data_IF_563979932509
#
_entry.id   IF_563979932509
#
_cell.length_a   1.000
_cell.length_b   1.000
_cell.length_c   1.000
_cell.angle_alpha   90.00
_cell.angle_beta   90.00
_cell.angle_gamma   90.00
#
_symmetry.space_group_name_H-M   'P 1'
#
loop_
_entity.id
_entity.type
_entity.pdbx_description
1 polymer ?
#
# COMPACT_ATOMS: atom_id res chain seq x y z
N UNK A 1 -12.36 -0.67 5.61
CA UNK A 1 -12.57 0.10 3.86
C UNK A 1 -13.07 -1.45 3.44
N UNK A 2 -14.60 -1.12 2.62
CA UNK A 2 -14.72 -1.61 1.61
C UNK A 2 -14.24 -2.14 0.45
N UNK A 3 -14.82 -3.22 -0.41
CA UNK A 3 -14.01 -3.63 -1.49
C UNK A 3 -14.27 -2.40 -2.29
N UNK A 4 -15.61 -1.73 -2.69
CA UNK A 4 -15.83 -0.02 -4.01
C UNK A 4 -14.28 0.36 -3.19
N UNK A 5 -14.27 0.94 -2.05
CA UNK A 5 -13.13 1.72 -1.62
C UNK A 5 -11.60 1.50 -1.86
N UNK A 6 -11.33 -0.18 -1.68
CA UNK A 6 -9.92 -0.89 -1.99
C UNK A 6 -9.72 -0.69 -3.74
N UNK A 7 -10.47 -1.07 -4.27
CA UNK A 7 -10.41 -0.89 -5.40
C UNK A 7 -10.60 0.23 -6.17
N UNK A 8 -11.39 1.53 -5.72
CA UNK A 8 -11.30 2.90 -6.37
C UNK A 8 -9.78 3.30 -5.99
N UNK A 9 -9.65 3.55 -4.84
CA UNK A 9 -8.58 3.77 -4.27
C UNK A 9 -6.94 2.96 -5.22
N UNK A 10 -6.81 1.96 -5.37
CA UNK A 10 -5.83 1.06 -6.29
C UNK A 10 -6.11 1.72 -7.63
N UNK A 11 -7.39 2.29 -8.38
CA UNK A 11 -7.16 2.55 -9.94
C UNK A 11 -7.22 4.09 -9.36
N UNK A 12 -7.32 4.36 -8.56
CA UNK A 12 -6.73 6.03 -8.72
C UNK A 12 -4.97 6.04 -8.27
N UNK A 13 -4.26 5.57 -7.49
CA UNK A 13 -3.03 5.55 -7.33
C UNK A 13 -2.42 4.99 -8.70
N UNK A 14 -3.03 4.35 -8.96
CA UNK A 14 -2.37 3.62 -10.63
C UNK A 14 -2.92 4.69 -11.77
N UNK A 15 -3.77 5.15 -11.62
CA UNK A 15 -3.91 6.09 -12.77
C UNK A 15 -4.69 4.99 -13.91
N UNK A 16 -5.19 3.78 -13.58
CA UNK A 16 -5.74 2.57 -14.46
C UNK A 16 -6.90 3.07 -15.41
N UNK A 17 -7.04 2.71 -16.36
CA UNK A 17 -8.30 3.45 -17.35
C UNK A 17 -9.68 2.83 -17.40
N UNK A 18 -9.72 1.64 -16.57
CA UNK A 18 -11.33 0.81 -16.30
C UNK A 18 -10.68 -0.23 -14.93
N UNK A 19 -12.06 -0.71 -14.09
CA UNK A 19 -11.73 -1.41 -13.00
C UNK A 19 -11.58 -2.88 -13.32
N UNK A 20 -11.45 -3.02 -14.92
CA UNK A 20 -10.90 -4.46 -14.89
C UNK A 20 -9.37 -4.52 -14.87
N UNK A 21 -8.65 -3.72 -15.52
CA UNK A 21 -7.12 -3.50 -15.14
C UNK A 21 -6.73 -3.47 -13.58
N UNK A 22 -7.72 -2.57 -12.74
CA UNK A 22 -7.45 -2.73 -12.14
C UNK A 22 -7.57 -3.75 -10.90
N UNK A 23 -8.12 -4.85 -11.12
CA UNK A 23 -8.76 -6.16 -10.91
C UNK A 23 -7.89 -6.83 -11.10
N UNK A 24 -7.28 -7.15 -12.27
CA UNK A 24 -6.18 -7.53 -12.59
C UNK A 24 -5.24 -7.42 -11.91
N UNK A 25 -4.49 -6.27 -11.95
CA UNK A 25 -3.26 -6.02 -11.30
C UNK A 25 -3.65 -6.37 -9.43
N UNK A 26 -4.56 -6.08 -9.23
CA UNK A 26 -4.68 -6.76 -7.46
C UNK A 26 -4.69 -8.21 -7.28
N UNK A 27 -5.28 -8.47 -8.17
CA UNK A 27 -5.73 -10.03 -8.41
C UNK A 27 -4.00 -10.66 -8.36
N UNK A 28 -3.65 -10.78 -9.48
CA UNK A 28 -1.78 -10.81 -10.15
C UNK A 28 -1.15 -10.43 -8.59
N UNK A 29 -0.70 -9.72 -8.03
CA UNK A 29 -0.07 -9.13 -6.84
C UNK A 29 -0.34 -10.14 -5.86
N UNK A 30 -1.81 -10.15 -5.50
CA UNK A 30 -2.27 -10.77 -4.33
C UNK A 30 -1.95 -12.26 -4.19
N UNK A 31 -2.30 -13.12 -5.62
CA UNK A 31 -1.96 -13.94 -5.69
C UNK A 31 -0.53 -14.88 -5.40
N UNK A 32 0.24 -13.68 -5.91
CA UNK A 32 1.55 -14.04 -6.29
C UNK A 32 2.30 -14.09 -4.48
N UNK A 33 2.06 -13.09 -4.30
CA UNK A 33 2.16 -12.73 -2.72
C UNK A 33 1.65 -13.68 -2.04
N UNK A 34 0.91 -14.21 -1.90
CA UNK A 34 -0.33 -15.53 -1.00
C UNK A 34 0.57 -16.66 -1.56
N UNK A 35 1.32 -17.03 -2.97
CA UNK A 35 2.25 -17.73 -3.45
C UNK A 35 3.32 -18.30 -2.44
N UNK A 36 4.32 -16.66 -2.25
CA UNK A 36 5.47 -17.04 -1.78
C UNK A 36 5.33 -17.09 -0.65
N UNK A 37 4.05 -16.70 0.76
CA UNK A 37 4.56 -16.60 1.60
C UNK A 37 3.87 -18.09 2.66
N UNK A 38 3.91 -18.41 3.49
CA UNK A 38 3.59 -19.47 4.27
C UNK A 38 2.00 -19.12 4.53
N UNK A 39 1.14 -20.09 3.81
CA UNK A 39 -0.35 -19.99 4.36
C UNK A 39 -0.64 -19.19 5.73
N UNK A 40 -0.68 -19.56 6.78
CA UNK A 40 -0.88 -18.78 8.17
C UNK A 40 -0.87 -17.62 8.03
N UNK A 41 0.58 -16.95 7.83
CA UNK A 41 1.36 -15.64 7.24
C UNK A 41 0.36 -14.77 6.05
N UNK A 42 -0.29 -15.48 5.10
CA UNK A 42 -1.03 -14.78 4.37
C UNK A 42 -2.64 -14.63 5.00
N UNK A 43 -2.68 -15.66 5.40
CA UNK A 43 -4.28 -15.38 6.43
C UNK A 43 -4.01 -14.40 6.99
N UNK A 44 -3.26 -14.56 8.33
CA UNK A 44 -3.26 -12.91 9.07
C UNK A 44 -2.88 -11.51 8.38
N UNK A 45 -2.28 -11.73 7.27
CA UNK A 45 -1.86 -10.34 7.05
C UNK A 45 -3.48 -9.61 5.98
N UNK A 46 -3.95 -11.03 5.59
CA UNK A 46 -5.09 -10.59 4.73
C UNK A 46 -6.29 -10.44 5.71
N UNK A 47 -6.03 -10.24 7.25
CA UNK A 47 -7.80 -10.32 7.54
C UNK A 47 -8.31 -9.25 8.01
N UNK A 48 -7.47 -8.29 7.87
CA UNK A 48 -7.95 -6.81 7.68
C UNK A 48 -8.74 -6.56 6.30
N UNK A 49 -8.30 -6.95 5.35
CA UNK A 49 -9.10 -7.06 4.20
C UNK A 49 -10.35 -7.42 3.84
N UNK A 50 -11.07 -6.70 2.42
CA UNK A 50 -12.79 -7.27 2.14
C UNK A 50 -12.56 -8.48 1.89
N UNK A 51 -13.41 -9.22 2.16
CA UNK A 51 -13.60 -10.59 2.03
C UNK A 51 -13.28 -11.24 0.53
N UNK A 52 -13.25 -10.48 -0.85
CA UNK A 52 -12.79 -10.86 -1.66
C UNK A 52 -11.32 -10.29 -2.01
N UNK A 53 -11.23 -9.40 -1.71
CA UNK A 53 -9.49 -9.07 -1.54
C UNK A 53 -8.90 -9.97 -1.03
N UNK A 54 -9.35 -10.52 0.32
CA UNK A 54 -8.68 -11.66 1.01
C UNK A 54 -8.56 -12.96 0.33
N UNK A 55 -9.38 -13.25 -0.55
CA UNK A 55 -9.50 -14.35 -1.48
C UNK A 55 -8.40 -14.56 -2.30
N UNK A 56 -8.03 -13.50 -2.80
CA UNK A 56 -6.99 -13.71 -3.65
C UNK A 56 -6.05 -13.98 -3.01
N UNK A 57 -5.53 -13.66 -1.91
CA UNK A 57 -4.09 -14.02 -0.93
C UNK A 57 -4.70 -15.45 -0.34
N UNK A 58 -5.76 -16.15 -0.47
CA UNK A 58 -5.80 -17.62 0.31
C UNK A 58 -6.51 -18.20 -0.52
N UNK A 59 -7.95 -18.37 -0.41
CA UNK A 59 -8.98 -19.10 -1.07
C UNK A 59 -8.34 -19.31 -2.74
N UNK A 60 -8.07 -18.50 -3.55
CA UNK A 60 -7.13 -18.27 -4.83
C UNK A 60 -5.64 -19.09 -4.63
N UNK A 61 -4.86 -19.17 -3.83
CA UNK A 61 -4.15 -20.05 -3.78
C UNK A 61 -3.86 -21.32 -3.58
N UNK A 62 -3.56 -22.24 -4.31
CA UNK A 62 -2.97 -23.72 -4.25
C UNK A 62 -2.49 -24.01 -3.48
N UNK A 63 -1.21 -23.38 -3.27
CA UNK A 63 0.42 -23.67 -3.10
C UNK A 63 0.80 -22.42 -2.30
N UNK A 64 1.03 -22.14 -1.26
CA UNK A 64 1.94 -21.59 -0.20
C UNK A 64 3.12 -21.84 -0.18
N UNK A 65 4.04 -20.91 0.75
CA UNK A 65 5.40 -21.02 1.24
C UNK A 65 6.31 -20.83 -0.28
N UNK A 66 5.74 -20.92 -1.25
CA UNK A 66 7.03 -21.30 -2.76
C UNK A 66 8.49 -20.57 -2.65
N UNK A 67 8.73 -20.92 -3.01
CA UNK A 67 10.49 -20.23 -3.33
C UNK A 67 10.65 -19.44 -4.50
N UNK A 68 10.41 -18.33 -4.59
CA UNK A 68 11.22 -17.25 -5.76
C UNK A 68 11.41 -15.89 -5.29
N UNK A 69 12.23 -15.52 -5.81
CA UNK A 69 12.75 -14.19 -5.61
C UNK A 69 11.99 -12.77 -6.37
N UNK A 70 12.19 -11.90 -6.17
CA UNK A 70 11.71 -10.69 -6.91
C UNK A 70 11.49 -10.81 -8.36
N UNK A 71 12.52 -10.99 -8.86
CA UNK A 71 12.69 -10.98 -10.46
C UNK A 71 11.38 -12.38 -10.65
N UNK A 72 11.37 -13.47 -10.49
CA UNK A 72 9.87 -13.94 -10.53
C UNK A 72 8.80 -13.63 -10.35
N UNK A 73 8.84 -13.20 -8.89
CA UNK A 73 7.26 -12.60 -8.63
C UNK A 73 7.08 -11.60 -9.78
N UNK A 74 7.45 -10.48 -10.50
CA UNK A 74 7.22 -9.77 -11.20
C UNK A 74 7.37 -10.01 -12.34
N UNK A 75 7.92 -11.13 -13.04
CA UNK A 75 7.79 -11.89 -14.07
C UNK A 75 5.83 -12.64 -13.78
N UNK A 76 5.95 -13.15 -13.17
CA UNK A 76 4.21 -13.91 -12.68
C UNK A 76 3.25 -13.09 -12.73
N UNK A 77 3.81 -11.83 -11.99
CA UNK A 77 2.44 -10.36 -11.85
C UNK A 77 2.34 -10.20 -13.21
N UNK A 78 3.36 -10.41 -13.95
CA UNK A 78 3.35 -9.41 -15.32
C UNK A 78 2.27 -10.46 -16.20
N UNK A 79 2.97 -12.05 -16.39
CA UNK A 79 2.28 -12.74 -16.99
C UNK A 79 0.49 -13.21 -16.26
N UNK A 80 0.21 -12.38 -15.19
CA UNK A 80 -1.05 -13.08 -15.13
C UNK A 80 -1.98 -11.67 -14.94
N UNK A 81 -1.22 -10.77 -15.12
CA UNK A 81 -2.19 -9.30 -15.41
C UNK A 81 -2.59 -9.28 -16.80
N UNK A 82 -1.21 -9.66 -17.90
CA UNK A 82 -1.58 -10.48 -19.06
C UNK A 82 -1.12 -9.06 -20.28
N UNK A 83 -1.81 -9.15 -21.68
CA UNK A 83 -1.29 -8.47 -22.75
C UNK A 83 -1.38 -6.64 -22.18
N UNK A 84 -0.47 -5.92 -22.37
CA UNK A 84 0.37 -4.60 -22.40
C UNK A 84 0.72 -4.31 -20.65
N UNK A 85 0.88 -5.15 -20.36
CA UNK A 85 1.86 -4.53 -18.93
C UNK A 85 2.92 -5.75 -18.89
N UNK A 86 4.16 -4.47 -18.82
CA UNK A 86 5.90 -5.13 -18.87
C UNK A 86 5.56 -5.33 -17.44
N UNK A 87 7.05 -6.71 -17.08
CA UNK A 87 7.78 -6.72 -15.74
C UNK A 87 7.82 -5.27 -15.48
N UNK A 88 8.46 -3.92 -15.43
CA UNK A 88 8.61 -2.92 -14.95
C UNK A 88 7.09 -2.26 -14.43
N UNK A 89 6.20 -2.26 -15.09
CA UNK A 89 4.21 -1.28 -14.98
C UNK A 89 4.16 -3.13 -14.15
N UNK A 90 3.83 -3.77 -14.18
CA UNK A 90 4.14 -5.03 -12.63
C UNK A 90 4.20 -4.90 -11.77
N UNK A 91 5.77 -4.35 -11.39
CA UNK A 91 6.62 -3.83 -10.48
C UNK A 91 6.06 -2.81 -9.97
N UNK A 92 5.70 -2.04 -10.60
CA UNK A 92 5.19 -0.27 -9.74
C UNK A 92 3.55 -1.29 -9.61
N UNK A 93 2.86 -1.45 -10.26
CA UNK A 93 1.53 -2.16 -9.83
C UNK A 93 1.49 -2.69 -8.25
N UNK A 94 2.10 -3.78 -8.13
CA UNK A 94 2.65 -4.22 -7.04
C UNK A 94 3.08 -3.22 -5.49
N UNK A 95 4.02 -2.34 -5.86
CA UNK A 95 4.36 -1.32 -4.82
C UNK A 95 3.40 -0.97 -4.66
N UNK A 96 2.54 -0.14 -5.15
CA UNK A 96 1.59 0.75 -5.48
C UNK A 96 0.12 -0.28 -4.57
N UNK A 97 0.19 -1.26 -4.92
CA UNK A 97 -0.66 -2.12 -3.51
C UNK A 97 -0.73 -2.58 -2.54
N UNK A 98 1.03 -2.92 -2.38
CA UNK A 98 1.66 -3.19 -1.46
C UNK A 98 1.59 -1.88 0.12
N UNK A 99 1.71 -0.83 -0.42
CA UNK A 99 1.85 0.24 -0.05
C UNK A 99 0.37 0.61 0.42
N UNK A 100 -0.77 0.66 -0.20
CA UNK A 100 -2.35 0.85 -0.11
C UNK A 100 -2.42 -0.06 0.92
N UNK A 101 -1.83 -1.52 0.92
CA UNK A 101 -2.09 -2.75 2.75
C UNK A 101 -1.40 -2.07 3.57
N UNK A 102 0.00 -1.43 3.09
CA UNK A 102 0.37 -0.99 4.73
C UNK A 102 -0.39 -0.31 5.39
N UNK A 103 -1.41 0.69 5.28
CA UNK A 103 -2.44 1.59 5.63
C UNK A 103 -3.74 1.20 6.10
N UNK A 104 -3.72 -0.27 5.69
CA UNK A 104 -4.96 -1.17 5.79
C UNK A 104 -4.73 -2.08 7.05
N UNK A 105 -3.77 -2.58 7.13
CA UNK A 105 -3.17 -3.70 7.93
C UNK A 105 -2.70 -3.52 8.93
N UNK A 106 -2.61 -4.13 10.18
CA UNK A 106 -2.26 -4.25 11.41
C UNK A 106 -0.73 -4.10 11.55
N UNK A 107 0.03 -2.80 11.74
CA UNK A 107 1.19 -2.54 11.76
C UNK A 107 2.38 -3.77 11.91
N UNK A 108 2.18 -4.88 12.96
CA UNK A 108 2.24 -6.14 13.68
C UNK A 108 2.53 -7.06 12.00
N UNK A 109 1.63 -6.96 11.61
CA UNK A 109 1.11 -8.46 10.32
C UNK A 109 2.04 -7.82 8.80
N UNK A 110 1.83 -6.13 8.69
CA UNK A 110 2.75 -5.95 7.71
C UNK A 110 4.44 -5.93 7.91
N UNK A 111 4.64 -5.89 9.30
CA UNK A 111 6.44 -6.79 9.64
C UNK A 111 6.43 -7.88 9.55
N UNK A 112 5.56 -8.31 9.63
CA UNK A 112 5.60 -10.20 9.51
C UNK A 112 5.65 -10.14 7.99
N UNK A 113 4.92 -9.87 7.13
CA UNK A 113 5.18 -9.70 6.05
C UNK A 113 6.67 -9.60 5.22
N UNK A 114 6.58 -8.49 5.71
CA UNK A 114 8.57 -7.96 5.59
C UNK A 114 9.43 -8.88 6.10
N UNK A 115 9.40 -9.65 7.14
CA UNK A 115 10.69 -10.79 7.78
C UNK A 115 10.04 -12.01 7.01
N UNK A 116 9.24 -12.40 6.28
CA UNK A 116 9.43 -13.61 5.19
C UNK A 116 10.14 -13.28 3.99
N UNK A 117 10.31 -12.26 3.47
CA UNK A 117 10.69 -11.15 2.13
C UNK A 117 12.42 -11.17 1.79
N UNK A 118 13.20 -12.06 2.07
CA UNK A 118 14.85 -11.80 2.25
C UNK A 118 15.21 -10.50 0.96
N UNK A 119 15.19 -9.32 1.91
CA UNK A 119 15.59 -8.01 1.14
C UNK A 119 16.95 -7.71 0.67
N UNK A 120 17.76 -8.27 1.11
CA UNK A 120 19.21 -8.42 0.18
C UNK A 120 19.48 -8.23 -1.41
N UNK A 121 20.03 -7.53 -1.72
CA UNK A 121 20.45 -7.44 -3.46
C UNK A 121 21.18 -9.03 -3.58
N UNK A 122 21.95 -9.63 -3.11
CA UNK A 122 22.10 -10.69 -2.80
C UNK A 122 21.62 -12.34 -2.38
N UNK A 123 20.27 -12.02 -2.15
CA UNK A 123 19.22 -12.94 -1.40
C UNK A 123 18.34 -12.67 -1.77
N UNK A 124 17.12 -12.72 -3.05
CA UNK A 124 16.25 -12.70 -3.51
C UNK A 124 15.56 -11.26 -3.67
N UNK A 125 16.02 -10.07 -3.32
CA UNK A 125 15.91 -8.70 -3.78
C UNK A 125 14.89 -8.12 -3.27
N UNK A 126 14.02 -8.63 -2.13
CA UNK A 126 12.75 -8.21 -2.07
C UNK A 126 12.28 -6.82 -1.58
N UNK A 127 13.52 -6.31 -0.83
CA UNK A 127 13.28 -4.62 -0.71
C UNK A 127 12.55 -3.73 -1.93
N UNK A 128 12.79 -4.04 -3.14
CA UNK A 128 12.42 -3.62 -4.20
C UNK A 128 10.39 -3.20 -3.71
N UNK A 129 9.64 -4.13 -3.18
CA UNK A 129 8.86 -4.32 -3.09
C UNK A 129 8.56 -3.17 -2.33
N UNK A 130 9.09 -2.85 -1.44
CA UNK A 130 8.59 -2.08 0.00
C UNK A 130 8.86 -0.36 -0.43
N UNK A 131 9.70 -0.12 -1.69
CA UNK A 131 9.91 0.98 -1.98
C UNK A 131 9.38 1.90 -2.47
N UNK A 132 8.24 2.13 -2.45
CA UNK A 132 7.23 2.89 -2.29
C UNK A 132 7.27 3.18 -0.48
N UNK A 133 7.14 2.84 0.56
CA UNK A 133 6.74 2.66 1.48
C UNK A 133 7.70 3.03 2.20
N UNK A 134 8.76 2.38 1.77
CA UNK A 134 10.30 3.22 2.94
C UNK A 134 10.33 4.68 2.53
N UNK A 135 9.62 5.39 0.88
CA UNK A 135 9.48 6.47 0.89
C UNK A 135 9.12 7.24 1.34
N UNK A 136 8.08 6.60 2.46
CA UNK A 136 6.86 7.57 2.89
C UNK A 136 5.66 7.37 2.39
N UNK A 137 5.34 6.57 1.24
CA UNK A 137 4.30 6.31 0.88
C UNK A 137 3.80 6.82 -0.72
N UNK A 138 2.66 6.59 -1.42
CA UNK A 138 2.40 7.11 -2.47
C UNK A 138 1.96 8.88 -2.36
N UNK A 139 1.62 8.85 -1.52
CA UNK A 139 1.11 10.35 -1.12
C UNK A 139 2.57 11.19 -1.19
N UNK A 140 3.71 10.87 -0.74
CA UNK A 140 5.14 11.48 -0.50
C UNK A 140 5.91 11.10 -1.97
N UNK A 141 5.64 9.94 -2.05
CA UNK A 141 6.17 9.87 -3.54
C UNK A 141 5.58 10.91 -4.87
N UNK A 142 4.43 11.00 -4.96
CA UNK A 142 3.68 12.16 -5.93
C UNK A 142 4.29 13.30 -5.74
N UNK A 143 4.24 13.99 -4.69
CA UNK A 143 4.72 15.46 -4.48
C UNK A 143 6.13 15.33 -4.95
N UNK A 144 7.03 14.16 -4.76
CA UNK A 144 8.81 14.37 -5.36
C UNK A 144 8.71 14.29 -6.65
N UNK A 145 7.59 13.81 -7.52
CA UNK A 145 7.72 13.50 -8.80
C UNK A 145 7.23 14.74 -9.40
N UNK A 146 5.78 15.53 -8.83
CA UNK A 146 5.50 17.03 -9.65
C UNK A 146 6.41 18.16 -8.81
N UNK A 147 7.80 18.08 -8.05
CA UNK A 147 8.67 19.42 -8.03
C UNK A 147 7.90 20.60 -7.25
N UNK A 148 6.45 19.73 -6.20
CA UNK A 148 5.92 21.09 -5.11
C UNK A 148 6.65 20.36 -4.07
N UNK A 149 7.29 21.69 -4.04
CA UNK A 149 7.50 21.85 -2.15
C UNK A 149 5.91 21.56 -1.38
N UNK A 150 6.78 21.36 -0.14
CA UNK A 150 5.81 21.48 0.73
C UNK A 150 4.36 22.19 0.85
N UNK A 151 3.09 21.62 0.60
CA UNK A 151 1.88 22.62 0.74
C UNK A 151 2.03 22.80 2.41
N UNK A 152 2.19 23.72 2.64
CA UNK A 152 1.68 23.87 4.39
C UNK A 152 0.21 23.55 4.41
N UNK A 153 -0.36 22.77 5.61
CA UNK A 153 -1.05 22.24 5.99
C UNK A 153 -0.99 23.29 6.94
N UNK A 154 -2.66 24.34 6.72
CA UNK A 154 -3.06 25.30 7.22
C UNK A 154 -3.52 24.82 8.76
N UNK A 155 -2.53 24.81 9.92
CA UNK A 155 -3.45 24.87 10.94
C UNK A 155 -4.26 25.72 10.95
N UNK A 156 -5.86 25.55 10.90
CA UNK A 156 -6.89 26.41 11.68
C UNK A 156 -6.34 26.36 13.05
N UNK A 157 -6.12 28.10 13.41
CA UNK A 157 -5.69 28.81 14.08
C UNK A 157 -6.82 28.96 15.20
N UNK A 158 -7.07 28.40 15.75
CA UNK A 158 -8.14 28.59 17.15
C UNK A 158 -7.51 30.08 17.80
N UNK A 159 -7.95 30.91 17.44
CA UNK A 159 -7.69 32.24 17.91
C UNK A 159 -8.13 32.20 19.56
N UNK A 160 -6.99 32.33 20.44
CA UNK A 160 -7.22 32.23 22.06
C UNK A 160 -7.71 33.45 22.24
N UNK A 161 -8.83 33.29 23.24
CA UNK A 161 -9.63 34.95 24.12
C UNK A 161 -8.00 35.88 24.29
N UNK A 162 -8.42 37.31 24.68
CA UNK A 162 -7.63 37.47 25.89
C UNK A 162 -8.37 38.27 27.15
N UNK A 163 -8.31 37.36 28.38
CA UNK A 163 -8.66 37.97 28.79
C UNK A 163 -7.93 38.92 30.25
N UNK A 164 -8.14 40.09 30.10
CA UNK A 164 -7.53 41.47 31.34
C UNK A 164 -8.03 42.58 30.92
N UNK A 165 -8.90 43.35 32.22
CA UNK A 165 -8.15 43.54 33.34
C UNK A 165 -9.66 44.09 34.43
N UNK A 166 -8.83 44.24 35.78
CA UNK A 166 -9.99 44.21 36.66
C UNK A 166 -9.78 45.94 37.39
N UNK A 167 -10.97 46.11 38.45
CA UNK A 167 -10.58 47.28 39.27
C UNK A 167 -9.99 48.61 38.74
N UNK A 168 -9.94 49.60 39.04
CA UNK A 168 -11.19 50.20 40.06
C UNK A 168 -11.47 51.82 40.44
N UNK A 169 -12.53 51.95 40.54
CA UNK A 169 -12.71 53.72 41.49
C UNK A 169 -13.33 54.33 40.08
N UNK A 170 -13.70 55.65 40.78
CA UNK A 170 -14.61 56.55 41.66
C UNK A 170 -15.73 56.97 41.48
N UNK A 171 -16.58 57.33 42.07
CA UNK A 171 -17.17 59.57 42.46
C UNK A 171 -17.62 59.80 41.17
N UNK A 172 -18.80 60.27 40.73
CA UNK A 172 -19.74 61.27 41.02
C UNK A 172 -20.89 60.95 40.96
#
# INVERSE_FOLDING_TARGET
MKFDEFTGEVQHRLELPDTGRTMRAIRATLMTLGERIPKGNAEDFAASLPLEIKWYMTGAVHEHGQRFDWTEFVQRVSDIEGEGVDPPEAAYHARIIVDLMETIVPPSDFRQLRDQLPESKNDENWRKLFEVVDAGGWGDAQEAQTGGGPQPTTPTQHDAEPTDDARTDDEE
#
